data_IF_660872551692
#
_entry.id   IF_660872551692
#
_cell.length_a   1.000
_cell.length_b   1.000
_cell.length_c   1.000
_cell.angle_alpha   90.00
_cell.angle_beta   90.00
_cell.angle_gamma   90.00
#
_symmetry.space_group_name_H-M   'P 1'
#
loop_
_entity.id
_entity.type
_entity.pdbx_description
1 polymer ?
#
# COMPACT_ATOMS: atom_id res chain seq x y z
N UNK A 1 9.46 -35.79 -78.55
CA UNK A 1 10.13 -37.03 -77.40
C UNK A 1 10.51 -36.45 -76.95
N UNK A 2 10.59 -36.21 -75.71
CA UNK A 2 9.63 -36.32 -74.68
C UNK A 2 9.35 -35.33 -73.17
N UNK A 3 8.39 -35.84 -72.59
CA UNK A 3 7.10 -36.09 -72.71
C UNK A 3 6.04 -35.65 -71.07
N UNK A 4 5.08 -36.07 -70.87
CA UNK A 4 4.03 -36.14 -69.66
C UNK A 4 3.65 -34.90 -68.81
N UNK A 5 2.73 -34.67 -67.90
CA UNK A 5 1.82 -35.55 -68.01
C UNK A 5 0.73 -34.94 -66.97
N UNK A 6 -0.37 -35.35 -66.75
CA UNK A 6 -1.78 -35.00 -65.81
C UNK A 6 -2.51 -34.13 -65.75
N UNK A 7 -3.44 -33.99 -65.95
CA UNK A 7 -5.29 -34.11 -65.68
C UNK A 7 -5.47 -33.49 -64.60
N UNK A 8 -6.78 -32.89 -64.36
CA UNK A 8 -7.79 -32.41 -63.15
C UNK A 8 -8.30 -32.89 -62.55
N UNK A 9 -9.15 -32.81 -61.73
CA UNK A 9 -11.04 -32.07 -61.25
C UNK A 9 -11.07 -32.22 -59.78
N UNK A 10 -11.84 -30.84 -59.69
CA UNK A 10 -12.68 -30.85 -58.50
C UNK A 10 -13.47 -29.71 -58.97
N UNK A 11 -14.91 -30.31 -58.77
CA UNK A 11 -16.21 -29.35 -58.49
C UNK A 11 -17.34 -30.36 -58.19
N UNK A 12 -18.33 -29.71 -58.06
CA UNK A 12 -19.65 -30.11 -57.42
C UNK A 12 -19.72 -31.24 -56.32
N UNK A 13 -20.61 -31.66 -55.33
CA UNK A 13 -21.68 -30.72 -54.90
C UNK A 13 -22.37 -31.47 -53.71
N UNK A 14 -22.67 -30.69 -52.62
CA UNK A 14 -23.74 -30.96 -51.92
C UNK A 14 -24.34 -30.02 -50.44
N UNK A 15 -25.73 -29.50 -50.47
CA UNK A 15 -25.95 -28.82 -49.73
C UNK A 15 -26.46 -29.03 -48.52
N UNK A 16 -26.41 -28.33 -47.51
CA UNK A 16 -27.51 -27.99 -46.31
C UNK A 16 -27.48 -29.02 -45.08
N UNK A 17 -27.19 -28.02 -43.85
CA UNK A 17 -27.46 -28.62 -42.28
C UNK A 17 -27.15 -27.09 -41.63
N UNK A 18 -28.35 -26.66 -41.73
CA UNK A 18 -29.21 -26.68 -40.20
C UNK A 18 -28.29 -25.56 -39.29
N UNK A 19 -28.93 -24.19 -39.54
CA UNK A 19 -29.06 -23.20 -38.20
C UNK A 19 -29.23 -23.79 -37.04
N UNK A 20 -28.72 -22.46 -35.94
CA UNK A 20 -27.95 -22.52 -34.52
C UNK A 20 -27.01 -22.49 -34.00
N UNK A 21 -26.31 -21.51 -34.62
CA UNK A 21 -24.23 -21.00 -33.92
C UNK A 21 -24.34 -19.54 -33.74
N UNK A 22 -25.23 -18.86 -34.17
CA UNK A 22 -24.56 -17.43 -33.78
C UNK A 22 -25.75 -16.21 -32.34
N UNK A 23 -26.43 -17.12 -31.95
CA UNK A 23 -27.12 -16.73 -30.74
C UNK A 23 -26.39 -16.57 -29.41
N UNK A 24 -25.52 -17.55 -29.37
CA UNK A 24 -24.48 -17.97 -28.19
C UNK A 24 -23.32 -16.56 -28.03
N UNK A 25 -23.16 -15.86 -28.98
CA UNK A 25 -21.92 -14.50 -28.89
C UNK A 25 -22.36 -13.39 -27.86
N UNK A 26 -23.57 -12.82 -28.14
CA UNK A 26 -23.84 -12.01 -27.68
C UNK A 26 -24.50 -12.25 -26.27
N UNK A 27 -24.55 -13.63 -25.45
CA UNK A 27 -24.97 -14.43 -24.06
C UNK A 27 -23.03 -14.07 -24.02
N UNK A 28 -22.21 -14.57 -24.14
CA UNK A 28 -20.86 -14.17 -23.38
C UNK A 28 -21.03 -13.07 -22.97
N UNK A 29 -20.64 -12.25 -24.13
CA UNK A 29 -20.66 -10.53 -23.87
C UNK A 29 -21.58 -9.93 -22.52
N UNK A 30 -22.52 -10.43 -22.38
CA UNK A 30 -23.90 -9.80 -21.70
C UNK A 30 -23.38 -10.65 -20.42
N UNK A 31 -22.33 -11.73 -20.35
CA UNK A 31 -22.31 -12.22 -18.56
C UNK A 31 -20.68 -12.13 -18.46
N UNK A 32 -19.85 -11.62 -19.52
CA UNK A 32 -18.54 -10.67 -18.71
C UNK A 32 -19.00 -9.29 -19.12
N UNK A 33 -19.64 -8.18 -18.91
CA UNK A 33 -20.19 -7.04 -19.02
C UNK A 33 -21.31 -7.28 -17.60
N UNK A 34 -21.88 -8.24 -17.29
CA UNK A 34 -22.42 -8.27 -15.65
C UNK A 34 -21.00 -8.73 -14.72
N UNK A 35 -20.23 -10.05 -15.27
CA UNK A 35 -19.17 -10.06 -14.47
C UNK A 35 -17.88 -8.72 -14.50
N UNK A 36 -18.28 -7.93 -14.97
CA UNK A 36 -17.59 -6.77 -15.02
C UNK A 36 -17.99 -6.03 -13.37
N UNK A 37 -19.16 -6.48 -13.11
CA UNK A 37 -20.27 -5.50 -12.12
C UNK A 37 -20.10 -6.42 -10.56
N UNK A 38 -18.70 -7.23 -10.30
CA UNK A 38 -18.61 -7.84 -9.09
C UNK A 38 -18.71 -6.78 -8.14
N UNK A 39 -18.90 -6.58 -7.20
CA UNK A 39 -18.66 -5.38 -6.13
C UNK A 39 -17.59 -6.14 -5.42
N UNK A 40 -16.86 -4.65 -5.12
CA UNK A 40 -15.59 -5.38 -4.61
C UNK A 40 -15.90 -5.30 -3.36
N UNK A 41 -15.98 -6.72 -2.55
CA UNK A 41 -15.85 -7.18 -0.65
C UNK A 41 -14.87 -6.48 -0.51
N UNK A 42 -14.76 -5.61 0.28
CA UNK A 42 -14.04 -4.66 1.02
C UNK A 42 -15.08 -3.76 2.11
N UNK A 43 -14.28 -4.39 3.50
CA UNK A 43 -15.09 -3.78 4.57
C UNK A 43 -14.53 -1.94 4.74
N UNK A 44 -15.58 -1.09 5.23
CA UNK A 44 -14.85 0.07 5.03
C UNK A 44 -14.51 0.43 6.55
N UNK A 45 -13.28 0.69 6.82
CA UNK A 45 -12.66 1.15 8.11
C UNK A 45 -12.72 2.60 8.23
N UNK A 46 -13.45 3.82 8.96
CA UNK A 46 -13.32 4.86 9.27
C UNK A 46 -12.22 5.27 10.45
N UNK A 47 -11.21 6.03 10.45
CA UNK A 47 -10.55 5.97 11.27
C UNK A 47 -10.74 7.90 11.70
N UNK A 48 -10.62 8.15 13.20
CA UNK A 48 -10.68 9.33 13.88
C UNK A 48 -10.05 10.61 13.03
N UNK A 49 -9.14 10.14 12.01
CA UNK A 49 -8.19 11.51 11.23
C UNK A 49 -9.19 11.36 9.87
N UNK A 50 -10.58 10.92 9.94
CA UNK A 50 -11.47 11.28 8.81
C UNK A 50 -10.66 10.06 7.66
N UNK A 51 -9.95 9.64 7.78
CA UNK A 51 -9.78 8.20 6.81
C UNK A 51 -10.14 7.24 6.34
N UNK A 52 -10.41 6.61 5.74
CA UNK A 52 -10.92 5.79 5.36
C UNK A 52 -10.23 4.25 4.65
N UNK A 53 -9.85 3.25 5.03
CA UNK A 53 -9.58 2.19 4.49
C UNK A 53 -10.51 1.44 4.61
N UNK A 54 -10.07 0.57 2.81
CA UNK A 54 -10.93 -0.59 2.38
C UNK A 54 -9.95 -1.81 2.03
N UNK A 55 -10.37 -2.61 2.75
CA UNK A 55 -10.18 -4.18 2.82
C UNK A 55 -10.82 -5.05 3.79
N UNK A 56 -10.77 -6.17 3.73
CA UNK A 56 -11.43 -7.45 4.88
C UNK A 56 -10.38 -7.48 6.31
N UNK A 57 -11.71 -7.37 6.87
CA UNK A 57 -11.25 -7.77 8.35
C UNK A 57 -11.00 -8.84 7.98
N UNK A 58 -9.62 -9.41 9.03
CA UNK A 58 -9.56 -10.47 9.21
C UNK A 58 -8.77 -11.10 10.73
N UNK A 59 -9.10 -10.22 11.54
CA UNK A 59 -8.68 -10.79 12.96
C UNK A 59 -8.94 -9.73 13.71
N UNK A 60 -9.27 -9.63 14.93
CA UNK A 60 -9.10 -8.68 16.11
C UNK A 60 -8.45 -9.52 17.27
N UNK A 61 -7.37 -9.11 17.61
CA UNK A 61 -6.35 -9.14 18.76
C UNK A 61 -5.82 -8.43 19.49
N UNK A 62 -5.40 -8.22 21.17
CA UNK A 62 -4.52 -7.34 21.55
C UNK A 62 -4.89 -5.74 21.15
N UNK A 63 -6.08 -5.64 21.32
CA UNK A 63 -6.66 -4.46 21.10
C UNK A 63 -6.53 -3.47 19.40
N UNK A 64 -5.95 -4.71 18.39
CA UNK A 64 -5.94 -4.32 17.17
C UNK A 64 -6.59 -5.37 16.05
N UNK A 65 -7.02 -4.63 15.01
CA UNK A 65 -7.90 -5.47 13.84
C UNK A 65 -6.47 -5.30 12.60
N UNK A 66 -6.33 -6.65 12.19
CA UNK A 66 -5.73 -6.93 10.96
C UNK A 66 -6.89 -6.98 9.46
N UNK A 67 -6.62 -6.04 8.86
CA UNK A 67 -6.87 -6.09 7.52
C UNK A 67 -6.20 -6.06 6.75
N UNK A 68 -6.59 -7.33 5.76
CA UNK A 68 -6.51 -7.26 4.29
C UNK A 68 -6.76 -6.33 3.44
N UNK A 69 -5.89 -5.85 2.79
CA UNK A 69 -6.06 -4.93 1.58
C UNK A 69 -5.90 -5.12 0.32
N UNK A 70 -6.60 -5.21 -0.64
CA UNK A 70 -5.93 -5.25 -2.37
C UNK A 70 -7.14 -6.08 -2.32
N UNK A 71 -8.04 -5.87 -3.55
CA UNK A 71 -9.07 -6.75 -4.23
C UNK A 71 -8.87 -7.44 -5.79
N UNK A 72 -8.43 -8.38 -6.06
CA UNK A 72 -8.03 -8.60 -7.24
C UNK A 72 -7.05 -10.29 -8.00
N UNK A 73 -7.54 -10.65 -8.69
CA UNK A 73 -7.06 -12.20 -9.17
C UNK A 73 -5.58 -12.11 -9.70
N UNK A 74 -5.21 -11.13 -9.64
CA UNK A 74 -3.74 -10.97 -10.40
C UNK A 74 -2.62 -9.70 -9.20
N UNK A 75 -3.44 -9.36 -8.16
CA UNK A 75 -2.78 -8.45 -7.42
C UNK A 75 -2.39 -8.56 -5.92
N UNK A 76 -1.00 -8.47 -5.55
CA UNK A 76 -0.65 -8.69 -4.25
C UNK A 76 -1.35 -7.52 -3.00
N UNK A 77 -1.34 -8.84 -2.10
CA UNK A 77 -2.59 -8.38 -0.92
C UNK A 77 -1.44 -8.01 -0.20
N UNK A 78 -2.10 -6.48 0.46
CA UNK A 78 -1.25 -6.16 1.95
C UNK A 78 -1.98 -7.23 3.05
N UNK A 79 -1.50 -7.16 3.97
CA UNK A 79 -1.80 -7.12 5.49
C UNK A 79 -0.95 -6.01 6.36
N UNK A 80 -2.58 -4.85 6.63
CA UNK A 80 -2.21 -4.18 8.00
C UNK A 80 -2.73 -4.64 9.53
N UNK A 81 -1.64 -3.51 10.44
CA UNK A 81 -2.86 -3.67 11.39
C UNK A 81 -2.87 -2.60 11.83
N UNK A 82 -4.46 -2.46 12.52
CA UNK A 82 -4.60 -0.66 12.99
C UNK A 82 -5.17 -0.78 14.58
N UNK A 83 -4.68 -0.29 15.49
CA UNK A 83 -4.97 0.17 16.82
C UNK A 83 -6.98 0.65 16.79
N UNK A 84 -7.43 0.10 17.66
CA UNK A 84 -8.85 0.63 18.24
C UNK A 84 -9.22 1.85 18.58
N UNK A 85 -7.66 2.29 19.36
CA UNK A 85 -7.80 3.67 19.46
C UNK A 85 -7.55 4.71 18.12
N UNK A 86 -7.52 4.39 17.35
CA UNK A 86 -7.22 5.04 15.62
C UNK A 86 -9.02 5.14 15.48
N UNK A 87 -9.58 4.26 15.59
CA UNK A 87 -10.63 4.08 14.38
C UNK A 87 -12.06 4.30 15.23
N UNK A 88 -12.69 5.38 14.03
CA UNK A 88 -13.89 5.75 14.09
C UNK A 88 -14.85 4.96 13.87
N UNK A 89 -15.61 4.40 13.11
CA UNK A 89 -16.43 3.00 12.72
C UNK A 89 -15.44 1.74 11.48
N UNK A 90 -16.26 0.98 11.72
CA UNK A 90 -16.38 -0.08 10.91
C UNK A 90 -17.54 -0.59 9.90
N UNK A 91 -17.62 -0.29 9.15
CA UNK A 91 -18.66 -0.69 8.33
C UNK A 91 -18.52 -2.20 7.24
N UNK A 92 -18.48 -3.16 7.94
CA UNK A 92 -18.43 -4.39 7.24
C UNK A 92 -19.84 -4.55 6.41
N UNK A 93 -19.25 -5.42 4.91
CA UNK A 93 -19.97 -5.37 3.73
C UNK A 93 -20.55 -7.27 4.14
N UNK A 94 -22.40 -6.90 3.75
CA UNK A 94 -23.38 -8.35 4.29
C UNK A 94 -22.39 -9.92 3.70
N UNK A 95 -21.56 -9.65 2.59
CA UNK A 95 -20.98 -10.94 2.27
C UNK A 95 -20.43 -11.39 2.97
N UNK A 96 -19.47 -10.64 3.64
CA UNK A 96 -18.65 -11.12 5.03
C UNK A 96 -19.48 -11.60 6.21
N UNK A 97 -20.55 -10.92 6.84
CA UNK A 97 -21.03 -11.88 7.43
C UNK A 97 -21.90 -13.03 7.21
N UNK A 98 -22.20 -13.35 5.66
CA UNK A 98 -23.20 -14.14 5.25
C UNK A 98 -21.73 -15.62 5.11
N UNK A 99 -20.82 -15.30 4.95
CA UNK A 99 -19.10 -16.20 4.91
C UNK A 99 -19.27 -16.88 6.25
N UNK A 100 -19.21 -15.58 7.10
CA UNK A 100 -18.57 -15.59 8.96
C UNK A 100 -20.05 -17.03 9.59
N UNK A 101 -21.22 -16.81 8.56
CA UNK A 101 -22.39 -17.30 9.62
C UNK A 101 -22.38 -18.87 8.44
N UNK A 102 -21.98 -19.02 7.56
CA UNK A 102 -21.50 -20.11 6.62
C UNK A 102 -20.69 -20.67 7.63
N UNK A 103 -19.52 -20.93 8.07
CA UNK A 103 -18.56 -21.08 8.94
C UNK A 103 -19.19 -21.61 10.14
N UNK A 104 -19.78 -21.20 10.64
CA UNK A 104 -20.22 -21.32 11.80
C UNK A 104 -21.26 -22.28 12.57
N UNK A 105 -21.38 -23.28 11.10
CA UNK A 105 -22.67 -24.06 11.46
C UNK A 105 -22.13 -25.84 11.70
N UNK A 106 -20.93 -25.72 12.17
CA UNK A 106 -20.83 -27.40 12.84
C UNK A 106 -20.14 -27.13 14.18
N UNK A 107 -21.39 -26.96 15.10
CA UNK A 107 -21.80 -27.71 15.88
C UNK A 107 -23.15 -26.75 17.11
N UNK A 108 -24.29 -27.99 17.46
CA UNK A 108 -24.99 -27.42 18.49
C UNK A 108 -25.91 -26.07 18.30
N UNK A 109 -27.18 -26.39 17.73
CA UNK A 109 -28.41 -25.23 17.74
C UNK A 109 -28.66 -25.09 19.12
N UNK A 110 -29.34 -23.96 19.23
CA UNK A 110 -30.31 -23.55 20.48
C UNK A 110 -30.34 -21.89 20.37
N UNK A 111 -31.90 -21.57 20.04
CA UNK A 111 -32.78 -20.86 19.78
C UNK A 111 -32.37 -19.45 20.85
N UNK A 112 -32.19 -18.09 19.80
CA UNK A 112 -32.29 -16.74 20.90
C UNK A 112 -32.79 -15.84 19.39
N UNK A 113 -34.07 -14.70 19.84
CA UNK A 113 -34.40 -13.99 19.10
C UNK A 113 -33.68 -12.69 18.68
N UNK A 114 -33.84 -12.12 17.86
CA UNK A 114 -33.55 -10.51 17.86
C UNK A 114 -33.35 -9.50 18.82
N UNK A 115 -32.43 -8.97 19.12
CA UNK A 115 -32.77 -7.72 19.83
C UNK A 115 -31.52 -6.44 19.63
N UNK A 116 -31.82 -5.45 18.55
CA UNK A 116 -30.22 -4.51 18.80
C UNK A 116 -30.31 -3.54 19.55
N UNK A 117 -28.59 -3.24 19.83
CA UNK A 117 -28.76 -2.57 20.64
C UNK A 117 -28.84 -0.86 20.35
N UNK A 118 -30.35 -0.19 21.04
CA UNK A 118 -30.83 0.83 20.48
C UNK A 118 -29.82 1.97 21.42
N UNK A 119 -28.82 2.76 20.45
CA UNK A 119 -28.41 4.02 21.16
C UNK A 119 -29.30 4.93 21.46
N UNK A 120 -29.31 5.07 22.79
CA UNK A 120 -30.39 6.43 23.13
C UNK A 120 -29.65 7.66 23.86
N UNK A 121 -29.69 8.62 23.68
CA UNK A 121 -29.01 9.96 23.73
C UNK A 121 -29.23 10.33 25.33
N UNK A 122 -28.53 10.70 25.67
CA UNK A 122 -28.46 11.38 27.29
C UNK A 122 -29.58 12.49 27.17
N UNK A 123 -30.41 12.14 28.31
CA UNK A 123 -31.58 13.29 28.50
C UNK A 123 -30.98 14.79 29.30
N UNK A 124 -31.07 16.12 28.68
CA UNK A 124 -30.08 17.50 29.74
C UNK A 124 -31.72 17.25 31.07
N UNK A 125 -30.89 17.44 32.49
CA UNK A 125 -31.59 17.34 33.42
C UNK A 125 -30.80 18.81 33.90
N UNK A 126 -31.93 19.94 34.41
CA UNK A 126 -31.45 21.42 34.79
C UNK A 126 -30.88 21.47 36.35
N UNK A 127 -30.09 21.59 36.63
CA UNK A 127 -29.61 22.14 38.01
C UNK A 127 -30.25 22.98 38.74
N UNK A 128 -30.07 22.55 40.34
CA UNK A 128 -31.06 23.20 41.14
C UNK A 128 -29.38 23.81 41.57
N UNK A 129 -29.89 25.43 41.88
CA UNK A 129 -28.56 25.94 42.27
C UNK A 129 -28.27 26.22 43.71
N UNK A 130 -27.17 26.23 44.33
CA UNK A 130 -26.39 26.55 45.53
C UNK A 130 -25.00 26.98 45.79
N UNK A 131 -24.75 28.23 45.63
CA UNK A 131 -23.56 29.23 46.65
C UNK A 131 -22.27 28.54 46.79
N UNK A 132 -21.28 29.12 46.82
CA UNK A 132 -19.70 29.24 47.65
C UNK A 132 -18.99 28.37 47.49
N UNK A 133 -18.00 28.36 45.87
CA UNK A 133 -16.30 28.47 46.26
C UNK A 133 -15.60 29.61 45.41
N UNK A 134 -14.70 29.99 46.08
CA UNK A 134 -13.64 30.99 45.54
C UNK A 134 -13.11 30.14 44.65
N UNK A 135 -12.75 31.37 43.01
CA UNK A 135 -11.97 30.65 41.74
C UNK A 135 -10.62 30.28 42.46
N UNK A 136 -10.30 29.07 41.71
CA UNK A 136 -8.99 28.68 41.82
C UNK A 136 -8.24 29.27 40.98
N UNK A 137 -6.98 29.93 41.27
CA UNK A 137 -5.89 30.79 40.10
C UNK A 137 -5.85 30.29 38.96
N UNK A 138 -5.91 31.28 38.14
CA UNK A 138 -5.29 30.71 36.64
C UNK A 138 -4.21 30.06 36.79
N UNK A 139 -3.78 29.18 36.46
CA UNK A 139 -3.11 28.69 35.96
C UNK A 139 -2.30 28.39 34.27
N UNK A 140 -1.46 29.66 34.28
CA UNK A 140 -1.04 29.11 32.57
C UNK A 140 -0.60 27.56 32.18
N UNK A 141 -2.00 27.19 31.62
CA UNK A 141 -1.46 26.25 31.08
C UNK A 141 -0.88 25.56 30.33
N UNK A 142 0.89 25.61 29.94
CA UNK A 142 1.28 25.10 28.84
C UNK A 142 0.84 23.85 28.32
N UNK A 143 0.53 24.20 26.67
CA UNK A 143 -0.10 23.61 25.69
C UNK A 143 0.49 22.27 26.04
N UNK A 144 -0.19 21.06 25.67
CA UNK A 144 0.90 20.07 25.28
C UNK A 144 1.28 19.90 24.26
N UNK A 145 3.27 20.26 23.99
CA UNK A 145 3.49 19.82 22.61
C UNK A 145 3.40 18.93 22.33
N UNK A 146 2.72 18.17 21.61
CA UNK A 146 2.38 16.74 21.03
C UNK A 146 3.81 16.77 20.09
N UNK A 147 4.63 15.40 21.29
CA UNK A 147 5.82 14.97 20.07
C UNK A 147 5.49 14.43 18.91
N UNK A 148 6.06 14.40 17.80
CA UNK A 148 6.03 13.85 16.11
C UNK A 148 6.02 12.32 16.80
N UNK A 149 4.84 11.70 16.77
CA UNK A 149 4.34 10.22 16.12
C UNK A 149 5.13 9.64 14.98
N UNK A 150 6.46 8.55 15.23
CA UNK A 150 6.72 8.28 14.12
C UNK A 150 6.19 6.56 13.69
N UNK A 151 5.73 6.34 12.72
CA UNK A 151 5.80 4.98 11.85
C UNK A 151 6.96 4.25 11.09
N UNK A 152 7.00 3.24 11.19
CA UNK A 152 8.52 2.60 10.64
C UNK A 152 7.84 1.43 9.20
N UNK A 153 8.93 1.65 8.10
CA UNK A 153 8.52 0.65 7.03
C UNK A 153 9.64 0.46 6.78
N UNK A 154 9.98 -0.89 6.32
CA UNK A 154 11.14 -1.73 5.84
C UNK A 154 10.92 -1.72 4.84
N UNK A 155 12.53 -1.51 3.50
CA UNK A 155 12.41 -1.69 2.61
C UNK A 155 13.91 -2.50 1.86
N UNK A 156 13.59 -3.47 1.18
CA UNK A 156 14.99 -4.21 0.83
C UNK A 156 15.58 -3.76 -0.35
N UNK A 157 16.43 -2.44 -0.30
CA UNK A 157 16.87 -1.62 -1.55
C UNK A 157 18.00 -2.52 -2.51
N UNK A 158 17.26 -2.92 -3.69
CA UNK A 158 18.44 -3.78 -4.38
C UNK A 158 18.88 -2.61 -5.47
N UNK A 159 20.56 -3.43 -5.93
CA UNK A 159 21.71 -2.91 -6.24
C UNK A 159 21.62 -2.70 -8.00
N UNK A 160 21.15 -3.38 -8.13
CA UNK A 160 20.84 -3.93 -9.67
C UNK A 160 20.62 -2.81 -10.93
N UNK A 161 20.28 -3.03 -11.93
CA UNK A 161 19.29 -2.07 -12.65
C UNK A 161 18.00 -3.12 -12.95
N UNK A 162 17.17 -3.36 -12.26
CA UNK A 162 16.14 -3.93 -11.66
C UNK A 162 15.41 -2.49 -11.81
N UNK A 163 14.20 -2.47 -12.46
CA UNK A 163 13.11 -1.38 -11.92
C UNK A 163 13.81 -0.14 -12.71
N UNK A 164 14.73 0.46 -13.48
CA UNK A 164 15.54 0.99 -13.32
C UNK A 164 16.28 1.35 -12.60
N UNK A 165 16.85 0.43 -11.28
CA UNK A 165 17.70 1.11 -10.28
C UNK A 165 16.61 1.32 -8.98
N UNK A 166 15.71 1.69 -8.85
CA UNK A 166 14.77 2.59 -8.38
C UNK A 166 13.83 1.34 -7.44
N UNK A 167 14.32 0.88 -6.02
CA UNK A 167 13.23 0.57 -5.01
C UNK A 167 12.05 1.14 -4.89
N UNK A 168 11.03 1.17 -5.00
CA UNK A 168 9.76 1.50 -4.48
C UNK A 168 9.60 1.67 -3.15
N UNK A 169 9.04 2.15 -1.89
CA UNK A 169 9.20 1.73 -0.40
C UNK A 169 7.50 1.53 0.20
N UNK A 170 6.61 2.11 -0.77
CA UNK A 170 5.41 1.99 -1.04
C UNK A 170 4.75 3.39 0.37
N UNK A 171 5.93 3.95 0.09
CA UNK A 171 5.29 5.32 1.60
C UNK A 171 5.09 6.43 0.17
N UNK A 172 3.86 7.05 0.53
CA UNK A 172 3.63 8.54 0.19
C UNK A 172 3.80 9.60 0.85
N UNK A 173 4.63 10.28 0.77
CA UNK A 173 5.52 11.08 1.57
C UNK A 173 4.57 12.82 0.98
N UNK A 174 4.43 13.52 1.93
CA UNK A 174 3.83 14.74 1.99
C UNK A 174 4.65 15.80 2.04
N UNK A 175 4.77 17.24 1.72
CA UNK A 175 5.32 18.37 1.81
C UNK A 175 5.63 18.80 3.24
N UNK A 176 6.23 18.70 3.79
CA UNK A 176 6.37 18.84 5.32
C UNK A 176 6.58 18.05 6.03
N UNK A 177 6.48 16.78 5.89
CA UNK A 177 6.56 15.60 6.80
C UNK A 177 8.26 15.18 7.08
N UNK A 178 8.22 14.84 8.18
CA UNK A 178 9.90 14.56 8.55
C UNK A 178 9.95 13.22 8.51
N UNK A 179 10.66 12.81 7.75
CA UNK A 179 11.04 10.98 8.05
C UNK A 179 13.10 11.14 8.44
N UNK A 180 13.01 9.70 8.94
CA UNK A 180 14.44 9.66 9.18
C UNK A 180 14.77 8.00 8.38
N UNK A 181 16.13 8.33 7.27
CA UNK A 181 15.73 6.80 7.12
C UNK A 181 17.53 6.63 7.72
N UNK A 182 17.45 5.10 8.24
CA UNK A 182 18.78 4.34 8.51
C UNK A 182 18.78 3.41 7.40
N UNK A 183 19.73 3.06 7.34
CA UNK A 183 20.06 2.40 5.90
C UNK A 183 21.45 0.94 6.34
N UNK A 184 21.49 -0.21 6.06
CA UNK A 184 22.56 -1.31 6.67
C UNK A 184 22.71 -2.19 5.35
N UNK A 185 23.88 -3.11 5.59
CA UNK A 185 23.97 -4.22 4.61
C UNK A 185 25.13 -3.76 3.79
N UNK A 186 25.09 -4.56 2.61
CA UNK A 186 26.49 -4.30 1.64
C UNK A 186 26.08 -4.93 0.43
N UNK A 187 26.58 -4.37 -0.92
CA UNK A 187 26.34 -4.38 -2.18
C UNK A 187 27.97 -4.67 -3.08
N UNK A 188 27.63 -5.51 -4.30
CA UNK A 188 28.90 -5.23 -4.74
C UNK A 188 28.43 -4.42 -6.18
N UNK A 189 29.72 -3.59 -6.72
CA UNK A 189 29.63 -2.41 -7.22
C UNK A 189 30.53 -2.97 -8.64
N UNK A 190 30.08 -4.22 -8.75
CA UNK A 190 31.00 -4.90 -10.00
C UNK A 190 32.46 -4.98 -9.10
N UNK A 191 33.54 -5.52 -10.23
CA UNK A 191 34.88 -5.59 -10.14
C UNK A 191 35.74 -5.88 -8.95
N UNK A 192 35.13 -6.68 -7.78
CA UNK A 192 35.12 -7.00 -6.71
C UNK A 192 35.71 -5.81 -5.89
N UNK A 193 34.71 -5.06 -6.04
CA UNK A 193 34.34 -3.66 -5.48
C UNK A 193 32.99 -3.55 -4.65
N UNK A 194 32.86 -3.36 -3.04
CA UNK A 194 31.46 -3.35 -2.05
C UNK A 194 31.78 -2.08 -1.43
N UNK A 195 30.32 -1.73 -1.75
CA UNK A 195 30.19 -0.12 -0.87
C UNK A 195 29.09 -0.76 0.64
N UNK A 196 28.81 -0.08 1.48
CA UNK A 196 27.60 0.10 2.43
C UNK A 196 26.98 1.20 1.94
N UNK A 197 25.57 1.38 2.45
CA UNK A 197 25.24 2.59 2.41
C UNK A 197 25.66 4.35 2.46
N UNK A 198 27.04 4.41 2.90
CA UNK A 198 28.02 5.25 2.98
C UNK A 198 28.54 5.60 1.53
N UNK A 199 28.89 4.52 0.58
CA UNK A 199 29.16 4.46 -0.57
C UNK A 199 30.83 4.21 -0.10
N UNK A 200 31.56 4.63 -1.24
CA UNK A 200 33.14 4.83 -1.35
C UNK A 200 33.24 5.82 -1.95
N UNK A 201 34.62 6.25 -1.52
CA UNK A 201 34.92 7.55 -2.49
C UNK A 201 35.41 7.14 -4.05
N UNK A 202 35.51 7.93 -4.73
CA UNK A 202 36.19 7.72 -6.30
C UNK A 202 35.48 8.24 -7.43
N UNK A 203 36.21 8.38 -8.78
CA UNK A 203 36.05 8.81 -9.61
C UNK A 203 34.57 7.95 -10.77
N UNK A 204 33.91 8.03 -10.34
CA UNK A 204 32.76 7.66 -11.37
C UNK A 204 31.75 8.79 -11.58
N UNK A 205 31.62 8.96 -13.55
CA UNK A 205 31.22 10.46 -13.61
C UNK A 205 29.45 9.94 -14.36
N UNK A 206 29.16 8.95 -14.14
CA UNK A 206 28.15 8.53 -14.82
C UNK A 206 27.02 8.04 -14.05
N UNK A 207 27.32 7.93 -12.42
CA UNK A 207 26.31 8.29 -11.26
C UNK A 207 25.22 9.50 -11.51
N UNK A 208 24.19 9.22 -10.72
CA UNK A 208 22.94 10.52 -10.78
C UNK A 208 23.81 11.98 -9.42
N UNK A 209 24.54 11.82 -8.97
CA UNK A 209 25.26 11.96 -7.15
C UNK A 209 26.57 12.10 -8.43
N UNK A 210 26.86 12.92 -8.72
CA UNK A 210 28.29 12.84 -9.37
C UNK A 210 29.62 13.02 -8.06
N UNK A 211 29.03 14.34 -7.14
CA UNK A 211 29.91 14.06 -6.01
C UNK A 211 29.91 14.21 -4.83
N UNK A 212 28.77 12.79 -4.97
CA UNK A 212 28.70 11.92 -3.86
C UNK A 212 29.22 10.48 -3.71
N UNK A 213 29.39 9.90 -2.67
CA UNK A 213 29.69 8.19 -2.76
C UNK A 213 29.46 7.52 -4.00
N UNK A 214 29.98 6.36 -4.62
CA UNK A 214 29.73 5.45 -5.19
C UNK A 214 29.48 4.73 -4.39
N UNK A 215 28.18 3.99 -4.87
CA UNK A 215 27.19 2.86 -4.32
C UNK A 215 27.01 3.39 -2.80
N UNK A 216 26.54 4.79 -2.77
CA UNK A 216 25.51 5.25 -1.57
C UNK A 216 24.18 5.21 -2.35
N UNK A 217 23.38 4.91 -0.57
CA UNK A 217 21.90 5.29 -0.96
C UNK A 217 21.62 6.42 -1.31
N UNK A 218 20.32 6.36 -2.13
CA UNK A 218 19.91 7.68 -2.33
C UNK A 218 18.71 7.35 -2.74
N UNK A 219 17.54 8.70 -2.45
CA UNK A 219 16.06 8.58 -2.34
C UNK A 219 15.87 9.54 -3.44
N UNK A 220 14.74 9.77 -3.59
CA UNK A 220 13.64 11.01 -4.39
C UNK A 220 12.42 10.66 -4.03
N UNK A 221 11.73 11.96 -4.14
CA UNK A 221 10.12 12.03 -4.10
C UNK A 221 9.63 12.04 -4.99
N UNK A 222 9.06 11.38 -5.55
CA UNK A 222 8.28 11.67 -6.91
C UNK A 222 9.13 11.16 -7.96
N UNK A 223 8.65 10.63 -9.17
CA UNK A 223 9.10 9.78 -10.40
C UNK A 223 9.94 10.90 -11.70
N UNK A 224 9.03 11.91 -11.40
CA UNK A 224 9.05 13.40 -12.16
C UNK A 224 10.08 14.23 -12.37
N UNK A 225 11.32 14.10 -11.53
CA UNK A 225 12.19 15.26 -10.69
C UNK A 225 13.70 14.56 -10.93
N UNK A 226 14.86 15.15 -10.71
CA UNK A 226 16.05 15.09 -10.53
C UNK A 226 16.55 15.75 -9.04
N UNK A 227 15.51 15.95 -7.90
CA UNK A 227 15.85 16.02 -6.91
C UNK A 227 16.51 14.77 -6.19
N UNK A 228 17.67 14.38 -6.28
CA UNK A 228 17.86 13.54 -5.60
C UNK A 228 19.15 13.69 -4.14
N UNK A 229 18.31 12.89 -3.28
CA UNK A 229 19.10 13.29 -2.02
C UNK A 229 20.19 12.31 -1.45
N UNK A 230 21.29 12.05 -1.03
CA UNK A 230 21.87 11.39 -1.00
C UNK A 230 20.91 10.72 1.23
N UNK A 231 21.21 9.68 1.31
CA UNK A 231 20.46 9.31 2.41
C UNK A 231 21.62 8.88 3.05
N UNK A 232 22.95 8.33 2.68
CA UNK A 232 24.07 7.02 3.62
C UNK A 232 23.71 6.37 4.17
N UNK A 233 24.07 6.07 5.40
CA UNK A 233 23.86 5.19 6.46
C UNK A 233 22.57 5.66 7.10
N UNK A 234 22.70 7.07 7.41
CA UNK A 234 21.45 7.73 8.49
C UNK A 234 21.51 9.09 7.69
N UNK A 235 20.09 9.45 7.46
CA UNK A 235 19.39 11.18 6.71
C UNK A 235 18.31 10.97 7.97
N UNK A 236 18.22 12.21 8.14
CA UNK A 236 16.80 12.80 9.39
C UNK A 236 16.36 14.12 8.54
N UNK A 237 15.52 14.08 7.24
CA UNK A 237 14.74 15.59 6.85
C UNK A 237 13.26 15.81 6.82
N UNK A 238 13.24 16.97 6.14
CA UNK A 238 11.56 17.45 5.80
C UNK A 238 11.83 17.45 4.56
N UNK A 239 10.65 16.61 4.10
CA UNK A 239 10.12 16.68 2.36
C UNK A 239 9.80 18.00 2.12
N UNK A 240 10.46 18.54 0.77
CA UNK A 240 10.18 19.67 0.12
C UNK A 240 8.76 19.46 -1.00
N UNK A 241 8.32 18.15 -1.00
CA UNK A 241 7.41 18.36 -2.14
C UNK A 241 6.33 17.09 -1.38
N UNK A 242 5.75 16.61 -2.18
CA UNK A 242 4.45 15.75 -2.08
C UNK A 242 5.01 14.24 -2.73
N UNK A 243 4.98 12.57 -3.10
CA UNK A 243 5.00 12.31 -4.26
C UNK A 243 5.52 10.79 -3.56
N UNK A 244 5.82 9.33 -4.04
CA UNK A 244 6.08 8.47 -3.77
C UNK A 244 7.68 8.64 -3.11
N UNK A 245 8.13 7.90 -2.58
CA UNK A 245 9.67 7.92 -1.91
C UNK A 245 10.12 6.47 -2.64
N UNK A 246 11.06 7.12 -3.91
CA UNK A 246 12.55 5.65 -4.20
C UNK A 246 13.41 6.07 -3.81
N UNK A 247 13.86 4.33 -3.56
CA UNK A 247 15.04 4.41 -2.92
C UNK A 247 16.49 3.84 -4.08
N UNK A 248 17.62 4.18 -4.30
CA UNK A 248 18.72 3.61 -5.17
C UNK A 248 20.07 3.50 -4.29
N UNK A 249 21.12 3.17 -5.27
CA UNK A 249 22.31 3.07 -5.03
C UNK A 249 23.14 4.13 -6.49
N UNK A 250 23.65 5.13 -5.62
CA UNK A 250 24.22 6.26 -6.44
C UNK A 250 25.52 5.53 -7.50
N UNK A 251 25.34 4.62 -8.17
CA UNK A 251 26.59 4.34 -9.14
C UNK A 251 25.84 4.30 -10.74
N UNK A 252 26.91 4.80 -11.92
CA UNK A 252 27.09 5.15 -13.24
C UNK A 252 26.31 3.64 -13.62
N UNK A 253 26.88 2.39 -13.26
CA UNK A 253 26.62 0.92 -13.93
C UNK A 253 26.30 0.23 -13.06
N UNK A 254 24.96 -0.31 -13.11
CA UNK A 254 23.82 -0.80 -12.26
C UNK A 254 24.17 -2.65 -12.71
N UNK A 255 24.46 -2.57 -14.20
CA UNK A 255 24.41 -3.78 -14.65
C UNK A 255 25.32 -5.11 -14.17
N UNK A 256 25.91 -4.81 -13.43
CA UNK A 256 27.30 -6.19 -12.70
C UNK A 256 27.16 -5.54 -11.19
N UNK A 257 25.79 -5.21 -10.69
CA UNK A 257 25.44 -5.16 -9.40
C UNK A 257 24.79 -6.15 -9.09
N UNK A 258 25.34 -6.28 -7.61
CA UNK A 258 24.41 -7.33 -7.07
C UNK A 258 24.27 -7.09 -5.40
N UNK A 259 23.14 -7.85 -4.71
CA UNK A 259 22.65 -7.45 -3.29
C UNK A 259 21.82 -6.99 -2.81
N UNK A 260 22.06 -5.99 -1.70
CA UNK A 260 21.09 -5.17 -0.97
C UNK A 260 21.51 -4.37 -0.09
N UNK A 261 20.93 -3.48 0.73
CA UNK A 261 20.74 -2.86 1.15
C UNK A 261 19.97 -2.71 1.94
N UNK A 262 19.58 -3.11 3.14
CA UNK A 262 17.98 -2.76 4.57
C UNK A 262 17.85 -1.62 5.40
N UNK A 263 16.71 -1.19 4.52
CA UNK A 263 16.29 0.20 4.60
C UNK A 263 15.20 0.55 5.74
N UNK A 264 15.74 1.26 7.10
CA UNK A 264 14.35 1.46 7.80
C UNK A 264 14.16 3.03 7.73
N UNK A 265 12.90 3.64 7.26
CA UNK A 265 12.41 4.60 7.27
C UNK A 265 11.41 4.94 8.64
N UNK A 266 11.42 5.72 9.37
CA UNK A 266 10.62 6.00 10.37
C UNK A 266 9.99 7.37 9.57
N UNK A 267 8.66 7.43 9.41
CA UNK A 267 7.90 8.57 9.00
C UNK A 267 7.16 9.17 9.90
N UNK A 268 6.80 10.64 10.02
CA UNK A 268 5.97 11.31 10.71
C UNK A 268 4.63 10.79 10.24
N UNK A 269 4.16 10.60 11.15
CA UNK A 269 2.55 10.68 10.99
C UNK A 269 1.54 11.68 11.10
N UNK A 270 1.12 12.34 10.07
CA UNK A 270 1.03 13.45 9.58
C UNK A 270 -0.12 14.00 10.43
N UNK A 271 0.29 14.71 11.62
CA UNK A 271 -1.02 15.93 12.33
C UNK A 271 -1.42 16.66 11.63
N UNK A 272 -2.81 16.74 11.33
CA UNK A 272 -3.70 17.47 10.90
C UNK A 272 -2.87 19.41 10.57
N UNK A 273 -2.91 19.95 9.75
CA UNK A 273 -2.00 21.39 9.73
C UNK A 273 -2.94 22.30 10.74
N UNK A 274 -1.76 22.81 11.26
CA UNK A 274 -1.49 24.03 12.41
C UNK A 274 -2.11 25.55 11.64
#
# INVERSE_FOLDING_TARGET
MESSLVTPALVELLAGRIIMKQILRPFCCLLIVLALFAPALADTIRLKDGSVIRGQVIAFKDQQFTVLIGSGAQGRRSRTTIYVEDIESIEFDSATTAAASALANEDTATTASSTAPVYQPPRNNPPPDTSNNPPPRVSNQTLPSSSPTFFTIKVAVRADNANNGWSNSGLVVRKGQRLRITATGRVSLGGNRFATPAGIPGTDNDKLMRTEPTGALIAVIGDDNDDFLLIGTRRDFVAQRDGVLFLGVNEGNLADNTGTYDVVIEAEAGGGPR
#
